data_IF_671201585062
#
_entry.id   IF_671201585062
#
_cell.length_a   1.000
_cell.length_b   1.000
_cell.length_c   1.000
_cell.angle_alpha   90.00
_cell.angle_beta   90.00
_cell.angle_gamma   90.00
#
_symmetry.space_group_name_H-M   'P 1'
#
loop_
_entity.id
_entity.type
_entity.pdbx_description
1 polymer ?
#
# COMPACT_ATOMS: atom_id res chain seq x y z
N UNK A 1 -3.40 -26.82 11.54
CA UNK A 1 -3.09 -25.73 11.97
C UNK A 1 -3.55 -25.17 13.15
N UNK A 2 -2.84 -25.10 14.19
CA UNK A 2 -3.66 -24.85 15.29
C UNK A 2 -3.31 -22.68 16.01
N UNK A 3 -4.48 -22.07 15.03
CA UNK A 3 -4.50 -20.92 15.52
C UNK A 3 -4.53 -20.86 17.32
N UNK A 4 -3.51 -19.80 18.00
CA UNK A 4 -3.21 -19.50 19.37
C UNK A 4 -4.31 -18.04 19.44
N UNK A 5 -5.47 -18.60 19.89
CA UNK A 5 -6.18 -17.08 19.84
C UNK A 5 -5.84 -15.53 20.69
N UNK A 6 -5.31 -16.19 21.83
CA UNK A 6 -4.94 -15.04 23.13
C UNK A 6 -3.93 -14.47 22.26
N UNK A 7 -2.94 -15.36 22.07
CA UNK A 7 -1.69 -14.78 21.23
C UNK A 7 -2.02 -14.03 19.76
N UNK A 8 -2.89 -14.13 18.93
CA UNK A 8 -3.26 -13.45 17.82
C UNK A 8 -4.09 -12.18 18.42
N UNK A 9 -4.92 -12.12 19.09
CA UNK A 9 -6.10 -11.18 20.08
C UNK A 9 -4.54 -10.09 20.63
N UNK A 10 -3.59 -10.67 21.24
CA UNK A 10 -2.38 -9.43 21.34
C UNK A 10 -1.16 -9.04 20.37
N UNK A 11 -1.24 -9.32 19.52
CA UNK A 11 -0.45 -9.25 18.14
C UNK A 11 -0.74 -7.21 18.12
N UNK A 12 0.46 -6.73 18.30
CA UNK A 12 0.63 -5.73 17.93
C UNK A 12 1.43 -4.58 17.03
N UNK A 13 1.12 -3.68 16.15
CA UNK A 13 2.10 -3.08 15.66
C UNK A 13 1.99 -1.71 15.81
N UNK A 14 3.14 -0.82 16.46
CA UNK A 14 3.09 0.65 17.09
C UNK A 14 4.64 1.41 16.97
N UNK A 15 3.94 2.53 16.53
CA UNK A 15 4.80 3.21 16.17
C UNK A 15 6.04 3.31 14.38
N UNK A 16 5.51 2.36 13.75
CA UNK A 16 6.01 2.03 12.78
C UNK A 16 5.82 3.59 11.51
N UNK A 17 7.35 3.77 11.53
CA UNK A 17 7.44 5.49 10.36
C UNK A 17 7.41 5.20 9.09
N UNK A 18 6.35 5.45 8.04
CA UNK A 18 6.72 5.55 6.26
C UNK A 18 7.31 6.84 5.60
N UNK A 19 8.15 6.64 4.70
CA UNK A 19 8.72 7.74 3.99
C UNK A 19 8.31 7.49 2.21
N UNK A 20 8.02 8.61 1.80
CA UNK A 20 7.37 8.14 -0.14
C UNK A 20 7.57 9.87 -0.74
N UNK A 21 7.98 9.50 -1.75
CA UNK A 21 7.86 10.85 -2.34
C UNK A 21 7.42 10.68 -3.46
N UNK A 22 7.95 11.49 -4.87
CA UNK A 22 6.99 12.05 -5.98
C UNK A 22 7.54 10.96 -6.40
N UNK A 23 8.48 9.91 -6.81
CA UNK A 23 8.74 8.70 -6.94
C UNK A 23 7.92 7.46 -6.92
N UNK A 24 7.48 7.58 -5.76
CA UNK A 24 6.85 6.81 -5.47
C UNK A 24 4.94 6.74 -5.82
N UNK A 25 5.08 8.25 -5.16
CA UNK A 25 3.58 8.70 -5.29
C UNK A 25 3.18 8.77 -7.04
N UNK A 26 4.35 8.97 -8.01
CA UNK A 26 4.39 8.85 -10.00
C UNK A 26 3.72 7.12 -9.92
N UNK A 27 5.02 6.39 -9.77
CA UNK A 27 5.19 4.74 -9.80
C UNK A 27 3.88 4.24 -9.62
N UNK A 28 3.27 4.67 -8.25
CA UNK A 28 1.96 3.63 -7.73
C UNK A 28 0.82 4.41 -9.05
N UNK A 29 0.19 5.83 -9.11
CA UNK A 29 -0.37 5.85 -10.01
C UNK A 29 -0.42 5.47 -11.48
N UNK A 30 1.11 5.20 -12.14
CA UNK A 30 1.28 4.63 -13.56
C UNK A 30 0.82 3.11 -13.50
N UNK A 31 0.97 2.51 -11.74
CA UNK A 31 1.07 1.04 -11.53
C UNK A 31 -0.75 0.43 -11.65
N UNK A 32 -1.57 2.06 -11.05
CA UNK A 32 -3.04 1.82 -11.41
C UNK A 32 -3.44 2.08 -12.79
N UNK A 33 -3.17 2.72 -13.81
CA UNK A 33 -3.06 2.83 -15.02
C UNK A 33 -3.72 3.88 -15.28
N UNK A 34 -2.74 5.24 -14.64
CA UNK A 34 -2.73 6.87 -15.24
C UNK A 34 -2.02 7.15 -16.18
N UNK A 35 -2.05 7.54 -16.86
CA UNK A 35 -0.56 8.13 -18.05
C UNK A 35 -1.04 7.20 -19.57
N UNK A 36 -2.30 5.98 -19.28
CA UNK A 36 -2.40 5.32 -20.56
C UNK A 36 -2.62 5.76 -21.82
N UNK A 37 -3.68 7.20 -21.33
CA UNK A 37 -4.07 8.39 -22.92
C UNK A 37 -2.48 8.84 -22.83
N UNK A 38 -1.83 9.38 -23.58
CA UNK A 38 -0.69 10.39 -23.50
C UNK A 38 -1.05 11.21 -23.46
N UNK A 39 -2.31 11.93 -24.12
CA UNK A 39 -2.92 13.10 -24.43
C UNK A 39 -4.39 13.49 -23.25
N UNK A 40 -4.19 12.80 -22.09
CA UNK A 40 -4.91 13.27 -21.53
C UNK A 40 -4.34 13.93 -20.46
N UNK A 41 -4.44 15.67 -20.23
CA UNK A 41 -3.73 16.54 -19.31
C UNK A 41 -4.64 16.41 -18.24
N UNK A 42 -5.59 15.82 -17.98
CA UNK A 42 -6.12 15.75 -16.52
C UNK A 42 -5.28 14.74 -15.50
N UNK A 43 -4.63 13.15 -16.29
CA UNK A 43 -3.36 13.17 -15.91
C UNK A 43 -2.12 13.02 -15.46
N UNK A 44 -1.95 14.47 -16.27
CA UNK A 44 -0.63 15.11 -15.95
C UNK A 44 0.07 15.06 -14.34
N UNK A 45 -0.97 15.91 -13.36
CA UNK A 45 -0.87 15.97 -12.49
C UNK A 45 0.03 14.55 -11.49
N UNK A 46 -0.85 13.45 -11.85
CA UNK A 46 -0.47 12.11 -11.15
C UNK A 46 0.81 11.63 -11.81
N UNK A 47 1.12 11.58 -12.72
CA UNK A 47 2.60 11.01 -13.51
C UNK A 47 3.72 12.10 -13.60
N UNK A 48 3.55 13.48 -13.46
CA UNK A 48 4.84 13.99 -13.56
C UNK A 48 4.66 14.96 -12.21
N UNK A 49 6.11 15.34 -11.91
CA UNK A 49 6.71 15.82 -10.93
C UNK A 49 6.16 17.17 -10.63
N UNK A 50 5.72 17.79 -12.10
CA UNK A 50 4.99 19.86 -11.60
C UNK A 50 3.56 19.53 -11.22
N UNK A 51 3.60 19.99 -9.80
CA UNK A 51 2.38 20.12 -9.27
C UNK A 51 1.52 18.76 -8.80
N UNK A 52 2.48 17.72 -8.51
CA UNK A 52 2.21 16.62 -8.09
C UNK A 52 1.13 16.26 -7.32
N UNK A 53 0.15 15.37 -7.57
CA UNK A 53 -1.02 15.06 -6.57
C UNK A 53 -0.96 13.49 -6.32
N UNK A 54 -0.93 13.06 -5.02
CA UNK A 54 -1.41 11.93 -4.45
C UNK A 54 -2.72 11.20 -4.94
N UNK A 55 -2.91 10.19 -5.69
CA UNK A 55 -4.24 9.50 -5.77
C UNK A 55 -4.32 8.65 -3.90
N UNK A 56 -5.50 8.62 -3.22
CA UNK A 56 -5.43 8.35 -1.87
C UNK A 56 -5.31 7.01 -1.52
N UNK A 57 -5.75 6.22 -2.46
CA UNK A 57 -5.06 5.08 -2.29
C UNK A 57 -3.69 4.36 -1.90
N UNK A 58 -2.83 5.38 -2.90
CA UNK A 58 -1.60 5.03 -1.73
C UNK A 58 -1.26 4.72 -0.50
N UNK A 59 -1.96 5.11 0.26
CA UNK A 59 -1.75 4.76 1.62
C UNK A 59 -1.60 3.47 1.51
N UNK A 60 -2.50 2.34 0.69
CA UNK A 60 -2.71 0.92 1.09
C UNK A 60 -1.47 -0.08 0.29
N UNK A 61 -0.75 0.91 0.27
CA UNK A 61 0.95 0.51 -0.61
C UNK A 61 1.94 0.92 0.49
N UNK A 62 1.91 2.00 1.30
CA UNK A 62 2.54 2.79 1.84
C UNK A 62 2.77 1.89 3.16
N UNK A 63 1.63 1.41 3.94
CA UNK A 63 1.06 0.60 4.83
C UNK A 63 1.45 -0.43 4.62
N UNK A 64 1.32 -1.25 3.47
CA UNK A 64 1.26 -2.63 3.10
C UNK A 64 2.44 -3.46 3.95
N UNK A 65 1.85 -4.46 4.92
CA UNK A 65 2.80 -5.19 5.52
C UNK A 65 3.47 -4.90 6.81
N UNK A 66 2.78 -3.28 7.12
CA UNK A 66 3.25 -2.59 8.55
C UNK A 66 2.36 -3.49 9.86
N UNK A 67 1.75 -4.58 9.23
CA UNK A 67 0.99 -5.80 10.49
C UNK A 67 1.67 -6.45 11.18
N UNK A 68 0.74 -7.13 12.17
CA UNK A 68 2.08 -7.85 13.08
C UNK A 68 1.79 -9.41 12.52
N UNK A 69 0.87 -9.42 11.24
CA UNK A 69 0.10 -10.91 10.76
C UNK A 69 1.16 -11.78 10.52
N UNK A 70 2.11 -11.73 10.53
CA UNK A 70 3.49 -12.65 10.04
C UNK A 70 3.86 -13.57 11.75
N UNK A 71 3.34 -13.25 12.73
CA UNK A 71 3.04 -13.76 13.82
C UNK A 71 2.00 -14.53 14.18
N UNK A 72 1.13 -14.35 13.54
CA UNK A 72 -0.10 -15.19 13.53
C UNK A 72 -0.59 -16.77 13.68
N UNK A 73 0.84 -17.22 12.89
CA UNK A 73 0.98 -19.04 12.65
C UNK A 73 -0.27 -19.30 11.20
N UNK A 74 -1.03 -18.32 10.79
CA UNK A 74 -1.77 -18.46 9.74
C UNK A 74 -0.70 -18.92 8.41
N UNK A 75 -1.32 -19.66 7.64
CA UNK A 75 -0.42 -19.96 6.46
C UNK A 75 -1.08 -19.02 5.09
N UNK A 76 0.39 -17.93 5.39
CA UNK A 76 0.47 -16.55 4.45
C UNK A 76 -0.74 -17.32 2.74
N UNK A 77 0.36 -18.26 2.34
CA UNK A 77 -0.24 -18.61 0.62
C UNK A 77 -1.53 -19.28 0.62
N UNK A 78 -2.64 -19.30 1.47
CA UNK A 78 -3.71 -19.74 1.65
C UNK A 78 -4.87 -18.42 1.96
N UNK A 79 -3.95 -17.38 1.98
CA UNK A 79 -4.93 -16.31 2.51
C UNK A 79 -5.31 -15.31 1.23
N UNK A 80 -6.28 -14.76 0.94
CA UNK A 80 -6.95 -13.71 0.20
C UNK A 80 -7.32 -12.87 0.90
N UNK A 81 -7.25 -11.49 -0.22
CA UNK A 81 -8.10 -9.82 0.25
C UNK A 81 -9.10 -10.31 0.41
N UNK A 82 -10.09 -9.66 1.44
CA UNK A 82 -11.46 -9.68 1.20
C UNK A 82 -11.62 -8.32 1.37
#
# INVERSE_FOLDING_TARGET
MAINYDKLMSLKAEGQEFSYGDRETMLYALGIGFGRDPLDENELPFVYEKNLKTVPTLATVIAWGAGAIGDSGINYSMVVHG
#
